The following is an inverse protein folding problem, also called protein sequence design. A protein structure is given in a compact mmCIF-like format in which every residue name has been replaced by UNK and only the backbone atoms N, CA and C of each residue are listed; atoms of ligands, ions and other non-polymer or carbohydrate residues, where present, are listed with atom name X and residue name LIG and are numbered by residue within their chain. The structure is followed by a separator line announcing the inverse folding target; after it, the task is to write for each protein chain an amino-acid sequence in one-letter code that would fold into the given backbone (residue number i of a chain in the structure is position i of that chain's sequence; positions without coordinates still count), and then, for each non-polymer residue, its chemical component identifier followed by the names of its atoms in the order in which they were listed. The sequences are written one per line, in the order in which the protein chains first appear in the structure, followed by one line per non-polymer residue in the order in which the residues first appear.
data_IF_276996363275
#
_entry.id   IF_276996363275
#
_cell.length_a   1.000
_cell.length_b   1.000
_cell.length_c   1.000
_cell.angle_alpha   90.00
_cell.angle_beta   90.00
_cell.angle_gamma   90.00
#
_symmetry.space_group_name_H-M   'P 1'
#
loop_
_entity.id
_entity.type
_entity.pdbx_description
1 polymer ?
#
# COMPACT_ATOMS: atom_id res chain seq x y z
N UNK A 1 -26.05 23.16 6.83
CA UNK A 1 -25.53 22.00 6.25
C UNK A 1 -24.30 22.72 5.37
N UNK A 2 -23.15 22.10 5.78
CA UNK A 2 -22.04 23.01 5.21
C UNK A 2 -21.74 22.29 3.70
N UNK A 3 -21.37 23.23 2.63
CA UNK A 3 -21.36 22.90 1.63
C UNK A 3 -20.52 21.52 1.01
N UNK A 4 -20.76 20.60 0.66
CA UNK A 4 -20.41 19.26 -0.21
C UNK A 4 -19.42 19.42 -0.95
N UNK A 5 -17.92 19.33 -0.26
CA UNK A 5 -16.96 19.75 -1.10
C UNK A 5 -16.60 18.69 -2.37
N UNK A 6 -16.64 19.17 -3.55
CA UNK A 6 -16.46 18.35 -5.16
C UNK A 6 -15.01 17.64 -5.04
N UNK A 7 -14.96 16.38 -5.31
CA UNK A 7 -13.98 15.86 -5.15
C UNK A 7 -13.23 16.24 -6.08
N UNK A 8 -11.65 16.84 -6.39
CA UNK A 8 -11.34 17.66 -7.56
C UNK A 8 -11.17 18.33 -7.11
N UNK A 9 -11.63 18.93 -5.45
CA UNK A 9 -11.51 20.63 -5.29
C UNK A 9 -10.09 20.95 -4.77
N UNK A 10 -9.88 21.76 -4.93
CA UNK A 10 -8.23 22.61 -4.44
C UNK A 10 -7.97 23.38 -3.99
N UNK A 11 -7.22 23.22 -2.80
CA UNK A 11 -6.83 24.91 -1.95
C UNK A 11 -5.37 24.51 -0.67
N UNK A 12 -5.47 25.69 -0.81
CA UNK A 12 -3.82 25.35 0.17
C UNK A 12 -4.23 25.44 1.23
N UNK A 13 -3.21 24.41 1.62
CA UNK A 13 -3.15 24.20 3.55
C UNK A 13 -1.56 24.33 3.91
N UNK A 14 -1.51 25.57 4.49
CA UNK A 14 -0.24 25.42 5.31
C UNK A 14 0.57 25.95 4.18
N UNK A 15 0.65 26.75 3.32
CA UNK A 15 1.82 27.02 1.90
C UNK A 15 1.89 25.53 1.41
N UNK A 16 0.35 24.57 1.40
CA UNK A 16 0.85 23.61 0.43
C UNK A 16 -0.24 23.30 -0.58
N UNK A 17 -0.27 22.80 -1.63
CA UNK A 17 -1.18 22.66 -2.61
C UNK A 17 -1.97 21.54 -1.99
N UNK A 18 -3.25 21.36 -1.88
CA UNK A 18 -4.08 19.78 -1.88
C UNK A 18 -5.76 19.99 -2.94
N UNK A 19 -5.80 18.58 -2.70
CA UNK A 19 -6.94 18.27 -3.38
C UNK A 19 -7.26 17.44 -2.64
N UNK A 20 -9.05 17.37 -2.59
CA UNK A 20 -9.73 17.03 -2.18
C UNK A 20 -10.67 15.51 -2.96
N UNK A 21 -10.68 14.69 -1.68
CA UNK A 21 -11.48 13.48 -2.60
C UNK A 21 -11.92 12.71 -1.31
N UNK A 22 -13.23 12.16 -1.51
CA UNK A 22 -13.57 11.10 -0.35
C UNK A 22 -13.20 11.49 1.05
N UNK A 23 -13.48 12.39 1.11
CA UNK A 23 -13.50 13.76 3.36
C UNK A 23 -11.97 13.71 3.23
N UNK A 24 -11.23 13.60 2.21
CA UNK A 24 -9.97 13.88 2.90
C UNK A 24 -9.02 14.78 1.87
N UNK A 25 -8.44 16.15 2.39
CA UNK A 25 -7.37 16.73 2.04
C UNK A 25 -6.05 16.14 1.68
N UNK A 26 -5.61 15.87 0.23
CA UNK A 26 -4.42 15.00 0.10
C UNK A 26 -3.36 15.92 -0.73
N UNK A 27 -2.32 15.87 -0.57
CA UNK A 27 -1.32 16.90 -1.15
C UNK A 27 -1.27 16.65 -2.69
N UNK A 28 -1.44 17.55 -3.45
CA UNK A 28 -1.58 17.87 -4.73
C UNK A 28 -0.17 17.92 -5.29
N UNK A 29 0.22 17.25 -6.04
CA UNK A 29 1.28 17.11 -7.06
C UNK A 29 0.95 16.94 -8.45
N UNK A 30 1.38 18.16 -9.58
CA UNK A 30 0.98 18.44 -10.62
C UNK A 30 1.52 17.26 -11.75
N UNK A 31 0.34 16.60 -12.15
CA UNK A 31 1.12 15.65 -13.43
C UNK A 31 2.05 15.91 -14.28
N UNK A 32 3.02 15.10 -14.58
CA UNK A 32 4.18 15.79 -15.30
C UNK A 32 3.46 16.02 -16.78
N UNK A 33 3.59 16.80 -17.67
CA UNK A 33 3.36 16.97 -19.37
C UNK A 33 3.25 15.74 -20.08
N UNK A 34 2.31 15.75 -20.40
CA UNK A 34 2.03 14.62 -21.24
C UNK A 34 3.18 14.39 -22.97
N UNK A 35 3.87 13.46 -22.41
CA UNK A 35 4.91 13.75 -22.99
C UNK A 35 5.73 11.80 -23.03
N UNK A 36 6.31 10.86 -23.81
CA UNK A 36 6.51 9.91 -23.76
C UNK A 36 8.08 10.19 -22.76
N UNK A 37 8.89 10.82 -22.97
CA UNK A 37 9.51 10.65 -21.67
C UNK A 37 9.36 10.36 -20.40
N UNK A 38 8.27 11.78 -20.19
CA UNK A 38 7.51 11.70 -18.78
C UNK A 38 6.86 10.13 -18.70
N UNK A 39 6.23 9.77 -19.35
CA UNK A 39 5.28 8.35 -19.16
C UNK A 39 6.62 7.35 -18.66
N UNK A 40 7.60 7.37 -19.39
CA UNK A 40 8.86 6.39 -19.40
C UNK A 40 9.44 6.77 -17.96
N UNK A 41 9.69 7.90 -17.89
CA UNK A 41 10.17 8.14 -15.98
C UNK A 41 9.38 7.74 -15.36
N UNK A 42 7.85 7.95 -15.26
CA UNK A 42 6.57 7.63 -14.30
C UNK A 42 7.04 5.90 -14.08
N UNK A 43 6.67 5.22 -15.19
CA UNK A 43 6.86 4.21 -15.67
C UNK A 43 8.13 3.20 -14.69
N UNK A 44 9.27 3.53 -14.95
CA UNK A 44 9.71 3.23 -14.00
C UNK A 44 10.19 3.15 -12.98
N UNK A 45 9.92 4.62 -12.18
CA UNK A 45 9.71 5.02 -10.82
C UNK A 45 8.47 3.81 -10.18
N UNK A 46 7.25 3.35 -11.48
CA UNK A 46 6.72 2.45 -10.88
C UNK A 46 6.46 1.35 -10.58
N UNK A 47 7.78 1.09 -11.64
CA UNK A 47 8.26 -0.46 -11.51
C UNK A 47 9.33 -0.81 -10.11
N UNK A 48 9.97 0.00 -9.98
CA UNK A 48 10.85 -0.07 -8.67
C UNK A 48 10.25 -0.30 -7.77
N UNK A 49 9.03 0.75 -7.76
CA UNK A 49 7.89 0.65 -6.81
C UNK A 49 7.02 -0.65 -6.03
N UNK A 50 6.45 -0.95 -7.34
CA UNK A 50 5.63 -2.20 -7.60
C UNK A 50 7.21 -3.64 -6.90
N UNK A 51 8.20 -3.46 -7.02
CA UNK A 51 9.38 -4.41 -6.86
C UNK A 51 9.67 -4.42 -5.25
N UNK A 52 9.29 -3.01 -5.25
CA UNK A 52 9.96 -2.68 -3.46
C UNK A 52 8.69 -3.29 -2.51
N UNK A 53 7.65 -3.66 -3.10
CA UNK A 53 6.53 -3.77 -2.39
C UNK A 53 6.35 -5.36 -2.53
N UNK A 54 6.98 -6.16 -3.18
CA UNK A 54 6.54 -7.52 -3.97
C UNK A 54 7.58 -8.56 -2.91
N UNK A 55 7.08 -10.05 -3.03
CA UNK A 55 8.53 -10.89 -2.52
C UNK A 55 9.47 -11.00 -3.33
N UNK A 56 10.32 -10.71 -2.37
CA UNK A 56 11.73 -10.69 -2.77
C UNK A 56 12.50 -11.76 -3.96
N UNK A 57 13.03 -11.23 -4.86
CA UNK A 57 13.76 -12.47 -5.86
C UNK A 57 12.80 -12.39 -7.47
N UNK A 58 11.55 -11.79 -6.74
CA UNK A 58 10.61 -11.97 -8.44
C UNK A 58 11.16 -10.97 -9.27
N UNK A 59 11.83 -9.95 -9.32
CA UNK A 59 12.49 -8.94 -9.61
C UNK A 59 13.83 -9.67 -10.84
N UNK A 60 13.50 -10.13 -11.76
CA UNK A 60 13.59 -11.00 -12.64
C UNK A 60 14.25 -10.16 -14.27
N UNK A 61 15.52 -9.76 -14.71
CA UNK A 61 15.33 -9.18 -16.10
C UNK A 61 15.01 -9.51 -17.04
N UNK A 62 14.43 -8.15 -17.93
CA UNK A 62 13.72 -8.35 -18.91
C UNK A 62 14.44 -9.43 -20.45
N UNK A 63 15.53 -9.22 -20.32
CA UNK A 63 16.57 -10.69 -21.18
C UNK A 63 16.04 -12.02 -20.68
N UNK A 64 15.66 -12.23 -19.84
CA UNK A 64 15.46 -13.55 -19.11
C UNK A 64 14.39 -14.24 -19.45
N UNK A 65 13.25 -13.21 -19.98
CA UNK A 65 11.45 -13.65 -20.15
C UNK A 65 11.47 -15.09 -20.88
N UNK A 66 12.47 -16.05 -21.53
CA UNK A 66 12.76 -17.12 -22.32
C UNK A 66 13.05 -18.05 -21.14
N UNK A 67 14.03 -17.95 -20.37
CA UNK A 67 14.24 -18.72 -19.13
C UNK A 67 13.40 -18.80 -17.92
N UNK A 68 12.76 -17.21 -17.56
CA UNK A 68 11.83 -17.55 -16.46
C UNK A 68 10.31 -18.39 -17.13
N UNK A 69 10.34 -18.59 -18.35
CA UNK A 69 8.80 -19.14 -19.43
C UNK A 69 9.17 -20.64 -19.38
N UNK A 70 10.68 -20.95 -19.42
CA UNK A 70 10.53 -22.16 -19.65
C UNK A 70 10.88 -22.79 -17.83
N UNK A 71 11.07 -22.19 -17.13
CA UNK A 71 10.87 -23.00 -15.35
C UNK A 71 8.89 -22.64 -15.10
N UNK A 72 8.45 -21.72 -15.59
CA UNK A 72 6.92 -21.86 -15.21
C UNK A 72 6.96 -23.00 -15.90
N UNK A 73 7.02 -23.24 -16.97
CA UNK A 73 6.01 -24.47 -17.91
C UNK A 73 6.46 -25.71 -17.79
N UNK A 74 7.87 -26.09 -17.15
CA UNK A 74 8.31 -27.43 -16.99
C UNK A 74 7.64 -27.74 -15.52
N UNK A 75 7.56 -26.67 -14.50
CA UNK A 75 7.31 -26.75 -12.82
C UNK A 75 5.77 -27.47 -12.98
N UNK A 76 5.63 -28.71 -12.19
CA UNK A 76 4.47 -29.23 -11.87
C UNK A 76 4.15 -28.98 -10.47
N UNK A 77 5.01 -28.83 -9.32
CA UNK A 77 4.66 -28.16 -7.79
C UNK A 77 3.59 -27.00 -8.27
N UNK A 78 2.52 -27.09 -7.85
CA UNK A 78 1.62 -25.62 -7.59
C UNK A 78 2.18 -24.17 -7.00
N UNK A 79 2.82 -24.81 -5.91
CA UNK A 79 3.53 -23.94 -5.13
C UNK A 79 4.54 -23.01 -5.74
N UNK A 80 5.20 -24.07 -6.37
CA UNK A 80 6.42 -23.18 -6.95
C UNK A 80 6.25 -23.21 -8.20
N UNK A 81 5.45 -23.60 -8.87
CA UNK A 81 4.67 -22.65 -10.50
C UNK A 81 4.16 -21.21 -10.14
N UNK A 82 3.60 -21.35 -8.65
CA UNK A 82 3.30 -19.59 -8.39
C UNK A 82 4.56 -18.98 -8.37
N UNK A 83 5.05 -19.33 -7.57
CA UNK A 83 6.62 -18.19 -8.14
C UNK A 83 7.34 -18.40 -8.87
N UNK A 84 7.30 -18.96 -10.00
CA UNK A 84 7.88 -19.13 -10.94
C UNK A 84 7.22 -18.10 -12.13
N UNK A 85 5.89 -18.31 -11.78
CA UNK A 85 4.66 -16.93 -12.55
C UNK A 85 5.06 -15.54 -12.51
N UNK A 86 4.96 -15.31 -10.50
CA UNK A 86 5.41 -14.03 -10.05
C UNK A 86 6.81 -14.13 -10.89
N UNK A 87 7.78 -14.66 -11.23
CA UNK A 87 9.51 -14.30 -11.90
C UNK A 87 8.95 -13.87 -13.33
N UNK A 88 8.68 -14.77 -13.59
CA UNK A 88 8.04 -14.63 -15.39
C UNK A 88 7.23 -13.35 -15.24
N UNK A 89 6.35 -13.00 -14.93
CA UNK A 89 5.96 -11.91 -14.62
C UNK A 89 6.80 -10.86 -14.54
N UNK A 90 7.67 -10.35 -13.70
CA UNK A 90 8.95 -9.43 -13.62
C UNK A 90 9.36 -9.79 -14.33
N UNK A 91 10.05 -10.28 -15.11
CA UNK A 91 10.58 -10.67 -16.07
C UNK A 91 10.44 -9.43 -17.45
N UNK A 92 8.78 -10.20 -17.73
CA UNK A 92 8.01 -9.78 -18.87
C UNK A 92 7.33 -8.06 -18.43
N UNK A 93 7.73 -7.77 -17.21
CA UNK A 93 7.55 -6.11 -16.63
C UNK A 93 8.58 -5.46 -17.18
N UNK A 94 9.85 -5.98 -16.78
CA UNK A 94 11.14 -5.76 -16.90
C UNK A 94 11.25 -5.36 -18.57
N UNK A 95 11.18 -6.35 -19.05
CA UNK A 95 11.25 -6.15 -20.81
C UNK A 95 10.03 -5.11 -21.21
N UNK A 96 9.21 -5.09 -20.80
CA UNK A 96 8.17 -3.99 -21.54
C UNK A 96 8.52 -2.35 -21.15
N UNK A 97 8.85 -2.06 -20.14
CA UNK A 97 9.90 -1.05 -19.72
C UNK A 97 11.03 -0.64 -20.47
N UNK A 98 11.83 -2.20 -20.63
CA UNK A 98 13.25 -1.66 -21.27
C UNK A 98 12.99 -1.63 -23.17
N UNK A 99 11.72 -2.02 -23.66
CA UNK A 99 11.31 -1.63 -24.80
C UNK A 99 10.16 -0.53 -24.73
N UNK A 100 9.71 0.13 -23.95
CA UNK A 100 9.21 1.41 -24.21
C UNK A 100 10.43 2.46 -23.41
N UNK A 101 11.56 2.34 -23.05
CA UNK A 101 12.75 3.30 -23.09
C UNK A 101 13.27 3.28 -24.32
N UNK A 102 13.30 1.88 -25.25
CA UNK A 102 13.87 2.14 -26.63
C UNK A 102 13.01 2.95 -27.42
N UNK A 103 11.89 2.93 -27.43
CA UNK A 103 10.75 3.64 -28.20
C UNK A 103 10.93 4.63 -27.85
N UNK A 104 11.24 5.52 -26.47
CA UNK A 104 11.02 6.30 -26.68
C UNK A 104 12.45 7.44 -26.85
N UNK A 105 13.52 6.45 -26.33
CA UNK A 105 14.74 6.48 -27.33
C UNK A 105 15.18 7.18 -28.87
N UNK A 106 14.16 6.45 -29.48
CA UNK A 106 14.07 6.68 -30.65
C UNK A 106 13.15 7.86 -31.88
N UNK A 107 12.21 8.05 -30.80
CA UNK A 107 11.85 9.30 -31.03
C UNK A 107 12.23 10.66 -30.76
N UNK A 108 12.94 10.96 -29.37
CA UNK A 108 13.78 11.54 -29.26
C UNK A 108 15.00 12.00 -29.86
N UNK A 109 15.54 10.60 -31.12
CA UNK A 109 15.77 10.86 -32.46
C UNK A 109 15.25 11.15 -33.71
N UNK A 110 14.15 11.91 -33.65
CA UNK A 110 13.26 12.40 -34.74
C UNK A 110 12.89 10.68 -35.22
N UNK A 111 12.76 10.05 -34.91
CA UNK A 111 12.25 8.53 -35.48
C UNK A 111 11.09 8.06 -34.85
N UNK A 112 10.06 8.63 -35.54
CA UNK A 112 8.38 8.30 -35.64
C UNK A 112 7.91 6.85 -35.17
N UNK A 113 7.65 6.80 -33.86
CA UNK A 113 7.05 5.40 -33.29
C UNK A 113 5.63 5.11 -33.43
N UNK A 114 4.85 4.76 -34.09
CA UNK A 114 3.39 4.76 -34.11
C UNK A 114 2.75 3.70 -33.47
N UNK A 115 1.73 3.75 -32.72
CA UNK A 115 1.38 3.11 -32.34
C UNK A 115 0.64 1.13 -32.75
N UNK A 116 1.09 1.35 -34.17
CA UNK A 116 1.12 -0.01 -34.76
C UNK A 116 2.35 -0.35 -35.35
N UNK A 117 3.28 0.00 -34.41
CA UNK A 117 4.83 -0.32 -34.56
C UNK A 117 5.13 -1.66 -33.82
N UNK A 118 5.61 -2.50 -34.19
CA UNK A 118 6.05 -4.08 -33.81
C UNK A 118 6.15 -3.61 -32.34
N UNK A 119 7.51 -2.47 -32.34
CA UNK A 119 7.71 -2.46 -30.67
C UNK A 119 6.95 -1.92 -29.60
N UNK A 120 6.48 -1.41 -30.36
CA UNK A 120 4.67 -0.94 -29.11
C UNK A 120 3.41 -2.50 -29.13
N UNK A 121 3.47 -3.02 -30.21
CA UNK A 121 2.72 -4.12 -29.96
C UNK A 121 3.31 -5.13 -28.93
N UNK A 122 4.78 -5.57 -29.05
CA UNK A 122 5.32 -5.97 -28.15
C UNK A 122 5.39 -6.09 -26.74
N UNK A 123 6.11 -4.18 -26.46
CA UNK A 123 5.24 -3.50 -25.35
C UNK A 123 4.08 -3.99 -24.52
N UNK A 124 2.84 -3.85 -25.41
CA UNK A 124 1.53 -4.17 -24.47
C UNK A 124 1.31 -5.77 -24.18
N UNK A 125 2.07 -6.36 -25.12
CA UNK A 125 1.75 -7.81 -24.83
C UNK A 125 2.57 -8.09 -24.02
N UNK A 126 3.86 -8.03 -23.13
CA UNK A 126 4.47 -7.66 -22.03
C UNK A 126 4.10 -7.34 -21.04
N UNK A 127 3.55 -6.07 -21.14
CA UNK A 127 2.86 -5.69 -19.94
C UNK A 127 0.81 -6.50 -19.62
N UNK A 128 0.56 -7.05 -20.62
CA UNK A 128 -0.87 -7.61 -20.73
C UNK A 128 -0.53 -8.91 -20.08
N UNK A 129 0.58 -9.58 -20.20
CA UNK A 129 0.90 -11.31 -19.80
C UNK A 129 1.23 -10.90 -18.25
N UNK A 130 2.10 -9.92 -18.09
CA UNK A 130 2.74 -9.64 -16.58
C UNK A 130 1.52 -9.06 -15.93
N UNK A 131 0.73 -8.61 -16.52
CA UNK A 131 -0.54 -7.86 -15.54
C UNK A 131 -1.59 -9.52 -15.06
N UNK A 132 -1.84 -10.36 -16.24
CA UNK A 132 -2.19 -11.94 -15.46
C UNK A 132 -1.27 -12.70 -14.61
N UNK A 133 -0.22 -12.44 -15.00
CA UNK A 133 0.61 -13.74 -13.84
C UNK A 133 0.68 -12.85 -12.64
N UNK A 134 0.97 -11.51 -12.76
CA UNK A 134 0.78 -10.52 -11.76
C UNK A 134 0.14 -10.96 -10.48
N UNK A 135 -1.16 -11.65 -10.54
CA UNK A 135 -2.18 -12.15 -9.95
C UNK A 135 -1.34 -13.18 -9.00
N UNK A 136 -0.67 -13.64 -9.03
CA UNK A 136 0.23 -14.93 -8.58
C UNK A 136 1.53 -14.16 -7.48
N UNK A 137 1.21 -12.91 -7.57
CA UNK A 137 2.65 -12.18 -6.51
C UNK A 137 1.48 -11.58 -4.96
N UNK A 138 3.03 -11.51 -4.65
CA UNK A 138 2.34 -11.74 -3.01
C UNK A 138 3.01 -10.34 -2.57
N UNK A 139 2.36 -9.87 -1.26
CA UNK A 139 3.02 -8.96 -0.44
C UNK A 139 3.99 -9.79 0.26
N UNK A 140 4.80 -9.32 0.37
CA UNK A 140 6.09 -9.98 1.31
C UNK A 140 5.47 -10.21 2.93
N UNK A 141 4.39 -9.22 3.91
CA UNK A 141 3.49 -9.65 4.60
C UNK A 141 2.76 -10.94 4.90
N UNK A 142 2.02 -11.50 3.38
CA UNK A 142 1.12 -12.16 3.15
C UNK A 142 -0.26 -11.62 2.56
N UNK A 143 -0.44 -9.80 3.07
CA UNK A 143 -1.64 -9.33 2.61
C UNK A 143 -2.07 -9.02 1.41
N UNK A 144 -3.00 -8.82 0.70
CA UNK A 144 -3.39 -8.35 -0.22
C UNK A 144 -3.59 -6.83 -0.81
N UNK A 145 -3.69 -6.81 -2.00
CA UNK A 145 -3.41 -5.39 -1.85
C UNK A 145 -2.11 -4.93 -3.76
N UNK A 146 -1.46 -5.95 -3.77
CA UNK A 146 0.09 -6.44 -5.00
C UNK A 146 -0.94 -6.22 -6.02
N UNK A 147 -2.09 -6.81 -5.99
CA UNK A 147 -2.70 -6.68 -7.75
C UNK A 147 -2.61 -5.30 -8.04
N UNK A 148 -3.28 -4.62 -7.09
CA UNK A 148 -3.79 -3.24 -7.39
C UNK A 148 -2.58 -2.60 -7.49
N UNK A 149 -1.34 -2.80 -6.79
CA UNK A 149 -0.02 -1.96 -7.05
C UNK A 149 0.54 -2.22 -8.60
N UNK A 150 0.71 -3.63 -8.85
CA UNK A 150 0.94 -4.06 -10.01
C UNK A 150 0.29 -3.80 -11.08
N UNK A 151 -1.09 -3.46 -11.46
CA UNK A 151 -1.50 -2.54 -11.83
C UNK A 151 -1.41 -1.95 -12.73
N UNK A 152 -0.62 -0.30 -11.99
CA UNK A 152 -0.15 0.87 -11.80
C UNK A 152 0.23 1.03 -13.06
N UNK A 153 1.69 0.07 -13.28
CA UNK A 153 2.39 0.45 -14.94
C UNK A 153 1.44 0.16 -15.86
N UNK A 154 0.85 -0.46 -15.78
CA UNK A 154 0.35 -1.00 -17.14
C UNK A 154 -0.69 0.26 -17.44
N UNK A 155 -1.55 0.84 -16.11
CA UNK A 155 -2.43 1.75 -16.41
C UNK A 155 -2.07 3.20 -16.86
N UNK A 156 -0.62 3.55 -16.71
CA UNK A 156 0.20 4.25 -17.26
C UNK A 156 0.26 4.31 -18.27
N UNK A 157 0.88 3.19 -19.31
CA UNK A 157 0.76 2.62 -20.39
C UNK A 157 -0.23 2.89 -21.25
N UNK A 158 -1.52 2.47 -21.29
CA UNK A 158 -2.66 2.73 -21.72
C UNK A 158 -3.44 3.96 -21.37
N UNK A 159 -3.29 4.86 -20.38
CA UNK A 159 -4.04 5.88 -19.90
C UNK A 159 -2.92 7.00 -19.94
N UNK A 160 -3.87 8.69 -20.01
CA UNK A 160 -2.97 9.87 -19.58
C UNK A 160 -2.45 10.01 -18.67
N UNK A 161 -1.12 10.45 -18.40
CA UNK A 161 -0.25 10.71 -17.25
C UNK A 161 -1.81 11.43 -15.54
N UNK A 162 -2.33 12.50 -16.15
CA UNK A 162 -3.29 12.87 -15.48
C UNK A 162 -4.13 11.83 -15.18
N UNK A 163 -4.92 11.18 -16.22
CA UNK A 163 -5.60 10.26 -15.56
C UNK A 163 -5.48 9.37 -14.49
N UNK A 164 -4.15 8.73 -14.91
CA UNK A 164 -3.55 8.02 -13.74
C UNK A 164 -3.05 9.03 -12.82
N UNK A 165 -2.80 10.30 -12.44
CA UNK A 165 -2.82 10.98 -11.07
C UNK A 165 -4.08 11.14 -10.61
N UNK A 166 -4.66 11.26 -11.19
CA UNK A 166 -6.52 11.23 -10.79
C UNK A 166 -6.95 10.08 -10.14
N UNK A 167 -6.81 8.63 -10.47
CA UNK A 167 -7.08 7.45 -9.77
C UNK A 167 -5.79 7.40 -8.76
N UNK A 168 -4.59 7.69 -8.48
CA UNK A 168 -3.55 7.76 -7.69
C UNK A 168 -4.42 8.32 -6.34
N UNK A 169 -5.16 9.69 -6.43
CA UNK A 169 -5.69 10.45 -5.27
C UNK A 169 -6.78 9.93 -4.86
N UNK A 170 -7.71 9.20 -5.54
CA UNK A 170 -9.20 8.18 -4.82
C UNK A 170 -8.43 7.65 -4.42
N UNK A 171 -7.43 6.80 -4.92
CA UNK A 171 -6.76 5.67 -3.85
C UNK A 171 -5.54 6.05 -2.69
N UNK A 172 -5.44 7.07 -2.84
CA UNK A 172 -4.79 7.44 -1.29
C UNK A 172 -5.97 8.22 -0.49
N UNK A 173 -6.93 8.21 -0.67
CA UNK A 173 -8.12 9.15 0.08
C UNK A 173 -8.84 7.27 0.68
N UNK A 174 -9.02 6.24 -0.21
CA UNK A 174 -9.37 4.94 0.24
C UNK A 174 -8.36 4.54 1.39
N UNK A 175 -7.28 4.70 1.01
CA UNK A 175 -6.09 3.89 2.50
C UNK A 175 -5.69 4.98 3.55
N UNK A 176 -6.30 6.40 3.10
CA UNK A 176 -6.63 6.93 4.40
C UNK A 176 -7.77 6.63 5.36
N UNK A 177 -8.47 6.77 4.68
CA UNK A 177 -10.16 6.08 5.15
C UNK A 177 -9.66 4.34 5.66
N UNK A 178 -8.99 3.67 5.45
CA UNK A 178 -8.67 2.65 6.03
C UNK A 178 -8.01 2.61 6.98
N UNK A 179 -6.82 3.12 7.24
CA UNK A 179 -6.51 3.72 7.97
C UNK A 179 -6.98 4.08 9.61
N UNK A 180 -7.88 5.37 9.01
CA UNK A 180 -8.52 5.68 9.94
C UNK A 180 -9.63 5.18 10.89
N UNK A 181 -10.42 4.15 9.53
CA UNK A 181 -11.27 2.66 10.09
C UNK A 181 -10.70 1.83 11.30
N UNK A 182 -9.13 1.58 11.03
CA UNK A 182 -8.32 0.54 11.77
C UNK A 182 -7.86 1.42 13.07
N UNK A 183 -7.55 2.53 13.06
CA UNK A 183 -7.27 3.67 14.14
C UNK A 183 -8.05 3.31 15.21
N UNK A 184 -9.63 4.02 14.62
CA UNK A 184 -10.30 4.41 15.25
C UNK A 184 -10.79 3.08 15.81
N UNK A 185 -11.09 2.10 15.98
CA UNK A 185 -11.34 0.98 16.27
C UNK A 185 -10.21 0.76 17.44
N UNK A 186 -9.39 0.35 17.31
CA UNK A 186 -8.47 0.03 17.89
C UNK A 186 -8.33 1.39 19.02
N UNK A 187 -8.55 2.26 19.34
CA UNK A 187 -8.61 3.77 20.14
C UNK A 187 -10.02 3.04 20.60
N UNK A 188 -11.16 2.77 20.17
CA UNK A 188 -12.59 2.63 21.00
C UNK A 188 -12.72 1.29 21.63
N UNK A 189 -11.48 0.00 21.46
CA UNK A 189 -11.36 -1.22 21.94
C UNK A 189 -10.61 -0.82 22.85
N UNK A 190 -9.31 -0.66 23.48
CA UNK A 190 -8.27 -0.19 24.04
C UNK A 190 -8.57 1.05 24.84
N UNK A 191 -8.99 1.76 24.67
CA UNK A 191 -8.81 2.91 25.49
C UNK A 191 -9.82 2.74 26.59
N UNK A 192 -10.69 1.92 26.57
CA UNK A 192 -12.40 1.33 27.33
C UNK A 192 -11.16 0.50 28.69
N UNK A 193 -10.16 -0.07 28.48
CA UNK A 193 -9.00 -0.59 29.35
C UNK A 193 -8.17 -0.24 29.91
N UNK A 194 -8.33 -0.14 31.01
CA UNK A 194 -7.44 0.68 32.47
C UNK A 194 -5.88 0.19 32.22
N UNK A 195 -5.68 -0.96 31.50
CA UNK A 195 -4.24 -1.74 31.60
C UNK A 195 -3.89 -1.26 30.47
N UNK A 196 -4.43 -0.55 29.55
CA UNK A 196 -4.02 -0.07 27.80
C UNK A 196 -4.09 1.76 28.25
N UNK A 197 -3.74 1.71 29.64
CA UNK A 197 -4.03 3.68 29.28
C UNK A 197 -3.25 4.08 28.60
N UNK A 198 -3.34 5.12 27.73
CA UNK A 198 -2.42 6.14 27.15
C UNK A 198 -2.20 5.63 25.81
N UNK A 199 -2.42 4.19 25.17
CA UNK A 199 -2.00 3.93 24.29
C UNK A 199 -2.74 4.66 22.37
N UNK A 200 -4.36 5.03 23.17
CA UNK A 200 -4.66 5.46 22.33
C UNK A 200 -4.39 6.91 21.54
N UNK A 201 -3.77 7.09 22.39
CA UNK A 201 -2.86 8.78 21.47
C UNK A 201 -1.79 8.56 20.44
N UNK A 202 -1.02 7.65 21.64
CA UNK A 202 0.28 6.98 20.56
C UNK A 202 0.10 7.02 19.36
N UNK A 203 -1.89 6.14 18.87
CA UNK A 203 -2.09 4.62 18.07
C UNK A 203 -3.09 6.01 17.49
N UNK A 204 -3.75 7.36 17.63
CA UNK A 204 -4.59 8.69 16.93
C UNK A 204 -3.34 9.27 16.02
N UNK A 205 -1.27 9.11 16.57
CA UNK A 205 -0.31 10.24 16.53
C UNK A 205 -0.05 9.40 15.46
N UNK A 206 -0.03 8.14 15.20
CA UNK A 206 0.63 6.80 14.46
C UNK A 206 -0.57 7.11 12.70
N UNK A 207 -1.73 6.96 13.25
CA UNK A 207 -2.77 7.26 12.10
C UNK A 207 -2.63 8.14 11.32
N UNK A 208 -1.93 8.78 12.12
CA UNK A 208 -1.99 10.37 12.09
C UNK A 208 -0.58 10.61 10.49
N UNK A 209 0.55 10.17 11.31
CA UNK A 209 1.68 10.16 10.35
C UNK A 209 1.52 8.86 9.66
N UNK A 210 0.82 7.40 9.19
CA UNK A 210 0.38 6.88 8.68
C UNK A 210 -0.13 7.37 6.97
N UNK A 211 -1.08 8.45 7.26
CA UNK A 211 -2.16 8.99 6.15
C UNK A 211 -0.99 10.09 5.41
N UNK A 212 -0.31 10.79 6.25
CA UNK A 212 0.93 11.74 5.56
C UNK A 212 1.93 10.73 4.91
N UNK A 213 2.56 9.67 5.37
CA UNK A 213 2.83 8.79 4.69
C UNK A 213 2.60 8.29 3.06
N UNK A 214 1.22 8.38 2.98
CA UNK A 214 0.86 7.53 1.94
C UNK A 214 0.34 8.90 0.77
N UNK A 215 0.71 10.04 1.28
CA UNK A 215 0.62 11.28 0.44
C UNK A 215 1.68 11.55 0.18
N UNK A 216 2.73 11.68 0.62
CA UNK A 216 3.96 11.99 0.50
C UNK A 216 4.91 11.58 -0.61
N UNK A 217 5.84 12.18 -1.75
CA UNK A 217 6.88 12.23 -2.10
C UNK A 217 8.20 11.82 -1.40
N UNK A 218 9.41 10.84 -1.44
CA UNK A 218 10.33 10.60 -1.56
C UNK A 218 11.23 12.01 -1.18
N UNK A 219 11.08 12.80 -2.32
CA UNK A 219 11.80 14.12 -2.58
C UNK A 219 11.61 15.45 -1.85
N UNK A 220 10.51 15.11 -1.08
CA UNK A 220 9.90 16.22 -0.11
C UNK A 220 11.02 16.31 0.67
N UNK A 221 10.85 17.60 1.53
CA UNK A 221 12.19 17.65 2.88
C UNK A 221 11.42 16.91 3.79
N UNK A 222 9.62 17.13 3.91
CA UNK A 222 9.15 16.79 5.20
C UNK A 222 9.60 15.22 5.54
N UNK A 223 9.45 14.77 4.48
CA UNK A 223 10.00 13.11 4.43
C UNK A 223 10.89 12.76 5.99
N UNK A 224 11.90 13.78 6.38
CA UNK A 224 13.07 13.47 7.20
C UNK A 224 12.45 14.09 8.58
N UNK A 225 10.88 14.68 9.06
CA UNK A 225 10.25 14.62 9.33
C UNK A 225 9.14 13.63 9.74
N UNK A 226 8.48 13.23 8.92
CA UNK A 226 7.01 12.47 9.19
C UNK A 226 8.08 10.94 9.17
N UNK A 227 9.00 10.48 7.79
CA UNK A 227 9.45 9.13 8.23
C UNK A 227 9.85 8.37 9.78
N UNK A 228 10.70 9.62 10.33
CA UNK A 228 11.26 8.84 11.46
C UNK A 228 9.82 8.83 12.68
N UNK A 229 8.56 9.61 13.03
CA UNK A 229 7.64 10.16 13.76
C UNK A 229 6.87 8.88 13.37
N UNK A 230 6.56 8.40 11.98
CA UNK A 230 6.35 6.97 11.61
C UNK A 230 6.60 5.98 12.15
N UNK A 231 7.76 5.57 12.08
CA UNK A 231 8.41 4.71 12.49
C UNK A 231 8.73 4.80 14.08
N UNK A 232 8.92 5.60 14.37
CA UNK A 232 9.26 5.67 16.00
C UNK A 232 7.42 5.34 16.51
N UNK A 233 6.67 5.96 16.05
CA UNK A 233 5.21 5.63 17.04
C UNK A 233 4.72 4.47 16.67
N UNK A 234 5.48 3.54 15.26
CA UNK A 234 5.17 2.39 15.10
C UNK A 234 6.06 1.50 16.40
N UNK A 235 7.17 2.10 16.72
CA UNK A 235 8.08 0.88 17.59
C UNK A 235 7.28 1.13 19.07
N UNK A 236 6.97 2.13 19.69
CA UNK A 236 6.35 2.53 20.49
C UNK A 236 5.23 1.50 20.93
N UNK A 237 4.06 1.61 19.84
CA UNK A 237 2.88 0.57 19.95
C UNK A 237 3.34 -0.62 19.92
N UNK A 238 4.73 -1.17 19.50
CA UNK A 238 5.43 -2.52 19.48
C UNK A 238 6.02 -2.78 21.01
N UNK A 239 6.77 -1.75 21.71
CA UNK A 239 7.04 -1.52 23.14
C UNK A 239 5.87 -1.60 24.56
N UNK A 240 4.46 -1.06 23.85
CA UNK A 240 3.79 -1.14 25.07
C UNK A 240 3.61 -2.36 25.44
N UNK A 241 3.86 -1.95 27.71
CA UNK A 241 3.53 -2.96 28.50
C UNK A 241 2.05 -2.44 28.49
N UNK A 242 1.18 -3.44 28.60
CA UNK A 242 -0.10 -3.25 29.68
C UNK A 242 0.32 -3.58 31.11
N UNK A 243 -0.36 -2.23 31.18
CA UNK A 243 -0.58 -2.93 33.39
C UNK A 243 -1.47 -3.56 33.53
N UNK A 244 -1.02 -4.84 34.06
CA UNK A 244 -2.14 -5.87 34.53
C UNK A 244 -2.81 -5.42 36.06
N UNK A 245 -4.33 -5.27 35.88
CA UNK A 245 -4.80 -5.31 37.30
C UNK A 245 -4.73 -6.50 38.18
N UNK A 246 -4.88 -5.73 39.80
CA UNK A 246 -4.10 -6.84 40.49
C UNK A 246 -5.18 -7.96 40.95
N UNK A 247 -4.38 -9.51 41.14
CA UNK A 247 -5.03 -10.43 41.42
C UNK A 247 -5.74 -10.99 39.81
N UNK A 248 -4.72 -10.81 38.85
CA UNK A 248 -5.14 -11.46 37.43
C UNK A 248 -5.34 -12.73 37.49
N UNK A 249 -6.55 -13.19 36.74
CA UNK A 249 -6.45 -14.81 36.77
C UNK A 249 -5.50 -15.25 35.88
N UNK A 250 -5.34 -16.08 35.09
CA UNK A 250 -4.18 -16.55 34.28
C UNK A 250 -5.09 -16.69 33.01
N UNK A 251 -6.23 -16.75 32.75
CA UNK A 251 -7.14 -16.42 31.60
C UNK A 251 -6.86 -14.77 31.10
N UNK A 252 -6.92 -13.95 32.04
CA UNK A 252 -7.33 -12.58 32.05
C UNK A 252 -5.78 -12.13 31.30
N UNK A 253 -4.47 -12.65 32.10
CA UNK A 253 -3.54 -12.78 31.69
C UNK A 253 -3.27 -13.18 30.36
N UNK A 254 -3.86 -14.23 29.62
CA UNK A 254 -3.87 -14.56 28.07
C UNK A 254 -4.06 -13.53 27.42
N UNK A 255 -5.05 -12.67 28.19
CA UNK A 255 -6.02 -11.51 26.81
C UNK A 255 -5.34 -10.59 26.73
N UNK A 256 -4.53 -9.90 27.70
CA UNK A 256 -3.56 -8.97 27.88
C UNK A 256 -2.59 -9.18 26.62
N UNK A 257 -1.49 -10.49 26.58
CA UNK A 257 -0.92 -10.84 25.95
C UNK A 257 -1.79 -10.57 24.19
N UNK A 258 -2.91 -11.28 24.09
CA UNK A 258 -3.48 -11.25 22.77
C UNK A 258 -3.67 -9.78 22.79
N UNK A 259 -4.15 -8.62 23.29
CA UNK A 259 -4.40 -7.47 23.15
C UNK A 259 -3.16 -6.77 22.54
N UNK A 260 -2.02 -7.45 22.98
CA UNK A 260 -0.62 -6.60 22.56
C UNK A 260 -0.37 -7.01 20.99
N UNK A 261 -0.39 -8.28 20.95
CA UNK A 261 -0.65 -9.03 19.48
C UNK A 261 -1.37 -8.38 18.01
N UNK A 262 -2.41 -7.72 18.85
CA UNK A 262 -3.64 -7.10 18.07
C UNK A 262 -2.85 -5.86 18.08
N UNK A 263 -2.72 -5.53 18.84
CA UNK A 263 -1.58 -4.04 18.97
C UNK A 263 -0.75 -3.66 17.75
N UNK A 264 0.11 -4.71 17.58
CA UNK A 264 1.01 -5.22 16.86
C UNK A 264 0.46 -5.43 15.06
N UNK A 265 -0.35 -6.18 15.12
CA UNK A 265 -1.11 -6.84 13.77
C UNK A 265 -1.50 -5.37 13.17
N UNK A 266 -2.22 -4.69 13.93
CA UNK A 266 -2.91 -3.39 13.23
C UNK A 266 -1.91 -2.28 12.99
N UNK A 267 -1.06 -1.96 13.70
CA UNK A 267 0.02 -1.37 13.38
C UNK A 267 1.11 -1.59 11.87
N UNK A 268 1.17 -2.72 11.85
CA UNK A 268 1.79 -3.82 10.51
C UNK A 268 0.68 -3.64 9.79
N UNK A 269 -0.56 -3.99 9.52
CA UNK A 269 -1.52 -3.24 8.95
C UNK A 269 -1.48 -2.02 8.13
N UNK A 270 -1.63 -1.00 8.81
CA UNK A 270 -1.39 0.22 8.80
C UNK A 270 -0.61 0.29 8.20
N UNK A 271 1.26 0.40 8.41
CA UNK A 271 2.15 0.62 7.96
C UNK A 271 2.30 -0.24 6.34
N UNK A 272 1.41 -1.46 5.77
CA UNK A 272 1.22 -2.17 4.92
C UNK A 272 0.65 -1.15 3.82
N UNK A 273 -0.56 -1.08 4.52
CA UNK A 273 -1.16 -0.31 3.15
C UNK A 273 -0.94 1.18 3.44
N UNK A 274 -0.08 2.03 3.93
CA UNK A 274 0.55 2.97 4.36
C UNK A 274 1.80 3.43 2.76
N UNK A 275 2.97 2.10 3.26
CA UNK A 275 4.18 2.02 2.27
C UNK A 275 3.86 1.69 0.33
N UNK A 276 2.35 0.75 0.82
CA UNK A 276 1.83 0.31 -0.84
C UNK A 276 0.87 1.52 -0.95
N UNK A 277 0.31 2.31 -0.64
CA UNK A 277 -0.44 3.12 -0.51
C UNK A 277 -1.78 2.39 -1.66
N UNK A 278 -2.44 1.56 -1.52
CA UNK A 278 -3.39 0.96 -1.28
C UNK A 278 -4.14 0.21 -0.39
N UNK A 279 -5.48 0.49 -0.25
CA UNK A 279 -6.46 -0.58 0.83
C UNK A 279 -6.26 -1.88 0.98
N UNK A 280 -6.23 -2.17 1.87
CA UNK A 280 -6.08 -4.06 2.12
C UNK A 280 -7.73 -4.47 2.60
N UNK A 281 -8.69 -4.34 2.14
CA UNK A 281 -10.10 -4.14 2.77
C UNK A 281 -10.23 -6.01 2.92
N UNK A 282 -10.08 -7.00 2.74
CA UNK A 282 -9.91 -8.20 3.32
C UNK A 282 -9.37 -8.13 4.70
N UNK A 283 -8.03 -8.13 4.47
CA UNK A 283 -7.18 -7.89 5.78
C UNK A 283 -7.74 -7.06 6.94
N UNK A 284 -8.31 -5.54 6.52
CA UNK A 284 -8.72 -4.72 7.22
C UNK A 284 -10.38 -5.39 7.99
N UNK A 285 -11.19 -6.29 7.49
CA UNK A 285 -12.23 -6.77 7.71
C UNK A 285 -12.06 -8.20 8.65
N UNK A 286 -11.12 -8.71 8.18
CA UNK A 286 -10.27 -10.40 9.48
C UNK A 286 -9.81 -9.60 10.44
N UNK A 287 -9.34 -8.37 10.37
CA UNK A 287 -8.58 -7.28 11.56
C UNK A 287 -9.52 -6.69 12.56
N UNK A 288 -10.32 -6.41 12.02
CA UNK A 288 -11.63 -5.60 12.90
C UNK A 288 -12.37 -6.79 13.27
N UNK A 289 -12.62 -7.83 12.89
CA UNK A 289 -13.82 -8.90 13.19
C UNK A 289 -12.53 -9.65 14.88
N UNK A 290 -11.02 -9.56 14.42
CA UNK A 290 -10.37 -10.17 15.71
C UNK A 290 -10.44 -9.16 16.79
N UNK A 291 -10.36 -7.73 16.93
CA UNK A 291 -10.94 -6.69 17.75
C UNK A 291 -11.87 -7.18 18.55
N UNK A 292 -13.18 -7.29 17.52
CA UNK A 292 -14.74 -7.63 18.27
C UNK A 292 -14.49 -8.74 19.05
N UNK A 293 -14.47 -9.77 18.58
CA UNK A 293 -13.90 -10.98 19.53
C UNK A 293 -12.83 -10.93 20.55
N UNK A 294 -11.89 -10.02 20.28
CA UNK A 294 -11.26 -10.31 21.63
C UNK A 294 -11.73 -9.32 22.60
N UNK A 295 -12.74 -7.94 22.22
CA UNK A 295 -13.76 -7.05 23.19
C UNK A 295 -14.48 -8.08 23.98
N UNK A 296 -15.37 -9.18 22.72
CA UNK A 296 -15.88 -9.65 23.79
C UNK A 296 -15.55 -10.57 25.07
N UNK A 297 -13.92 -11.11 24.72
CA UNK A 297 -13.27 -12.05 25.68
C UNK A 297 -12.91 -11.24 27.04
N UNK A 298 -12.50 -10.03 26.75
CA UNK A 298 -12.09 -9.18 27.71
C UNK A 298 -13.59 -8.61 28.31
N UNK A 299 -14.59 -8.82 28.47
CA UNK A 299 -15.60 -8.81 28.97
C UNK A 299 -16.06 -10.02 30.06
N UNK A 300 -15.85 -11.25 29.28
CA UNK A 300 -15.98 -12.05 30.02
C UNK A 300 -14.59 -12.81 31.23
N UNK A 301 -13.98 -12.16 30.85
CA UNK A 301 -12.77 -12.15 31.95
C UNK A 301 -12.32 -10.97 32.71
N UNK A 302 -13.29 -10.08 32.73
CA UNK A 302 -13.08 -8.91 33.67
C UNK A 302 -12.49 -8.10 33.76
N UNK A 303 -11.26 -7.77 31.87
CA UNK A 303 -10.61 -7.01 31.78
C UNK A 303 -11.33 -5.56 31.26
N UNK A 304 -12.11 -5.67 30.97
CA UNK A 304 -13.13 -4.58 30.77
C UNK A 304 -14.46 -4.39 31.42
N UNK A 305 -15.04 -3.49 31.97
CA UNK A 305 -16.36 -2.89 32.40
C UNK A 305 -17.10 -2.92 31.59
N UNK A 306 -18.48 -3.32 31.71
CA UNK A 306 -19.80 -2.59 30.77
C UNK A 306 -19.49 -1.47 31.12
N UNK A 307 -19.59 -0.26 30.28
CA UNK A 307 -19.98 1.04 30.84
C UNK A 307 -21.65 1.08 31.45
N UNK A 308 -21.54 1.78 32.95
CA UNK A 308 -23.12 2.08 32.75
C UNK A 308 -23.26 3.12 32.30
#
# INVERSE_FOLDING_TARGET
MSPKIKNGSRKDINGRPHIYYDGYWIRYYAPPPETLSAKRDLLIMLTRRTFHHTEPGINTPGNKVADARSAYQAETDPACKRVNAAMLAGALFNRATDIFTSIVNLESKGISVTHDNELMRECSACFEEALELGKQVRHPSGHEGIDELWGEPFKVFTRSIAGYYESRYVKIAQTMGAIDNISGRIIEVFSSMPAFHGIGATVLSFARAGRIECEMMKSDPDFFLNWPEFVTLKEQIREFEPVPPTGLSALAGAQLQRGCRLLYDGADLISYMAGVRVPMPKSTREYLQALDDFEVDCLGVGLKSVSA
#
